data_IF_267320920492
#
_entry.id   IF_267320920492
#
_cell.length_a   1.000
_cell.length_b   1.000
_cell.length_c   1.000
_cell.angle_alpha   90.00
_cell.angle_beta   90.00
_cell.angle_gamma   90.00
#
_symmetry.space_group_name_H-M   'P 1'
#
loop_
_entity.id
_entity.type
_entity.pdbx_description
1 polymer ?
#
# COMPACT_ATOMS: atom_id res chain seq x y z
N UNK A 1 -1.96 -57.32 27.33
CA UNK A 1 -0.93 -56.48 27.42
C UNK A 1 -0.53 -55.58 26.24
N UNK A 2 -0.73 -56.48 25.35
CA UNK A 2 -0.75 -55.60 23.61
C UNK A 2 -1.44 -54.37 23.90
N UNK A 3 -2.89 -54.52 23.62
CA UNK A 3 -3.55 -53.15 23.81
C UNK A 3 -3.23 -52.28 24.86
N UNK A 4 -2.51 -52.59 25.82
CA UNK A 4 -2.07 -51.23 26.75
C UNK A 4 -1.08 -50.19 26.30
N UNK A 5 -0.27 -51.28 25.36
CA UNK A 5 1.19 -50.40 25.09
C UNK A 5 0.42 -49.42 23.58
N UNK A 6 0.01 -49.84 23.38
CA UNK A 6 -0.64 -48.86 22.05
C UNK A 6 -1.27 -47.47 22.58
N UNK A 7 -1.89 -47.55 23.73
CA UNK A 7 -2.87 -46.64 24.23
C UNK A 7 -1.86 -45.28 24.79
N UNK A 8 -0.82 -45.67 25.67
CA UNK A 8 0.15 -45.06 26.18
C UNK A 8 1.22 -44.01 25.28
N UNK A 9 1.73 -44.77 24.16
CA UNK A 9 2.36 -44.20 22.98
C UNK A 9 1.44 -43.28 22.18
N UNK A 10 0.14 -43.58 21.88
CA UNK A 10 -0.98 -42.53 21.09
C UNK A 10 -1.29 -41.66 22.37
N UNK A 11 -1.23 -41.07 23.71
CA UNK A 11 -0.99 -40.31 24.52
C UNK A 11 -0.18 -39.32 24.45
N UNK A 12 1.07 -39.86 24.28
CA UNK A 12 2.66 -39.43 24.35
C UNK A 12 2.47 -38.09 22.89
N UNK A 13 2.01 -38.61 21.85
CA UNK A 13 2.25 -38.06 20.95
C UNK A 13 1.52 -36.48 21.48
N UNK A 14 0.46 -36.98 21.42
CA UNK A 14 -0.79 -35.30 21.50
C UNK A 14 -0.11 -34.23 22.66
N UNK A 15 0.88 -34.79 23.74
CA UNK A 15 1.48 -33.99 24.91
C UNK A 15 2.30 -32.78 24.06
N UNK A 16 2.92 -33.27 22.55
CA UNK A 16 4.26 -32.69 21.92
C UNK A 16 3.63 -31.66 20.86
N UNK A 17 2.27 -31.55 20.78
CA UNK A 17 1.81 -30.68 19.95
C UNK A 17 1.15 -29.67 20.48
N UNK A 18 0.75 -29.73 21.90
CA UNK A 18 0.07 -28.46 22.69
C UNK A 18 0.78 -27.32 22.52
N UNK A 19 2.01 -27.53 22.49
CA UNK A 19 3.43 -26.71 22.64
C UNK A 19 3.56 -25.66 21.33
N UNK A 20 3.82 -26.07 20.68
CA UNK A 20 4.00 -25.54 19.16
C UNK A 20 2.79 -24.18 18.92
N UNK A 21 1.62 -24.33 19.06
CA UNK A 21 0.54 -23.72 19.06
C UNK A 21 0.68 -22.52 19.70
N UNK A 22 1.23 -22.64 20.94
CA UNK A 22 1.06 -22.11 22.27
C UNK A 22 2.72 -20.88 22.09
N UNK A 23 3.32 -21.48 21.31
CA UNK A 23 5.11 -20.90 21.16
C UNK A 23 4.61 -20.02 20.03
N UNK A 24 3.63 -20.08 19.17
CA UNK A 24 3.30 -19.45 17.26
C UNK A 24 2.67 -18.13 18.26
N UNK A 25 1.36 -18.38 19.35
CA UNK A 25 0.51 -17.09 19.56
C UNK A 25 1.48 -16.45 20.40
N UNK A 26 2.51 -16.77 21.22
CA UNK A 26 3.76 -16.25 21.72
C UNK A 26 4.09 -15.29 21.17
N UNK A 27 4.91 -15.62 20.18
CA UNK A 27 5.76 -15.42 19.26
C UNK A 27 5.05 -14.21 18.54
N UNK A 28 3.72 -14.32 17.93
CA UNK A 28 3.20 -13.39 17.52
C UNK A 28 2.69 -12.16 18.47
N UNK A 29 2.54 -12.42 20.17
CA UNK A 29 2.09 -11.05 21.04
C UNK A 29 3.52 -10.53 21.24
N UNK A 30 4.91 -11.33 20.85
CA UNK A 30 6.07 -10.59 21.35
C UNK A 30 5.79 -10.09 20.23
N UNK A 31 6.13 -10.14 18.70
CA UNK A 31 6.25 -9.67 17.73
C UNK A 31 5.69 -8.37 17.81
N UNK A 32 4.22 -8.16 18.39
CA UNK A 32 3.41 -6.76 18.65
C UNK A 32 2.12 -7.12 18.06
N UNK A 33 1.32 -8.51 17.59
CA UNK A 33 0.70 -8.27 16.81
C UNK A 33 -0.74 -8.45 18.01
N UNK A 34 -1.70 -8.10 18.00
CA UNK A 34 -2.64 -8.15 19.17
C UNK A 34 -3.17 -9.29 19.44
N UNK A 35 -3.35 -9.64 20.66
CA UNK A 35 -3.85 -10.61 21.67
C UNK A 35 -4.75 -11.70 21.10
N UNK A 36 -5.82 -10.46 20.45
CA UNK A 36 -6.99 -11.40 19.94
C UNK A 36 -6.90 -11.78 18.85
N UNK A 37 -5.70 -11.32 17.83
CA UNK A 37 -5.43 -11.96 16.54
C UNK A 37 -4.37 -12.82 16.59
N UNK A 38 -3.79 -12.97 17.50
CA UNK A 38 -2.70 -13.75 17.96
C UNK A 38 -3.12 -15.25 18.34
N UNK A 39 -3.90 -15.40 19.44
CA UNK A 39 -5.07 -16.49 19.60
C UNK A 39 -5.48 -16.96 18.67
N UNK A 40 -6.07 -16.18 17.57
CA UNK A 40 -6.82 -16.54 16.58
C UNK A 40 -6.01 -17.53 15.40
N UNK A 41 -4.93 -16.61 15.32
CA UNK A 41 -4.13 -17.72 14.33
C UNK A 41 -3.92 -18.58 15.00
N UNK A 42 -3.13 -18.94 16.13
CA UNK A 42 -2.75 -19.98 17.09
C UNK A 42 -3.97 -21.25 17.17
N UNK A 43 -5.44 -21.22 17.66
CA UNK A 43 -6.07 -21.58 17.25
C UNK A 43 -6.78 -22.21 16.38
N UNK A 44 -6.61 -21.25 14.95
CA UNK A 44 -7.22 -21.61 13.85
C UNK A 44 -6.09 -22.93 12.96
N UNK A 45 -4.88 -22.06 13.29
CA UNK A 45 -3.95 -23.35 12.78
C UNK A 45 -3.86 -24.67 13.35
N UNK A 46 -4.36 -24.62 14.51
CA UNK A 46 -4.54 -26.18 15.17
C UNK A 46 -5.45 -26.84 14.94
N UNK A 47 -6.95 -25.86 14.35
CA UNK A 47 -8.08 -26.64 14.61
C UNK A 47 -7.55 -27.06 12.53
N UNK A 48 -6.73 -26.34 12.24
CA UNK A 48 -7.04 -26.99 10.48
C UNK A 48 -5.01 -28.29 10.25
N UNK A 49 -4.93 -28.47 11.42
CA UNK A 49 -3.99 -29.22 12.02
C UNK A 49 -2.91 -28.91 10.97
N UNK A 50 -2.50 -27.71 10.83
CA UNK A 50 -1.44 -27.38 9.62
C UNK A 50 0.08 -28.18 10.35
N UNK A 51 0.95 -28.48 9.56
CA UNK A 51 2.01 -29.48 9.63
C UNK A 51 2.83 -28.54 10.53
N UNK A 52 3.64 -29.27 11.49
CA UNK A 52 4.67 -28.46 12.18
C UNK A 52 5.84 -27.45 11.65
N UNK A 53 6.07 -28.12 10.37
CA UNK A 53 6.94 -27.34 9.33
C UNK A 53 6.67 -25.91 8.80
N UNK A 54 5.22 -26.67 8.48
CA UNK A 54 4.61 -24.59 8.47
C UNK A 54 4.59 -24.13 9.62
N UNK A 55 4.45 -24.01 10.57
CA UNK A 55 4.05 -23.56 11.91
C UNK A 55 5.52 -23.15 12.14
N UNK A 56 6.71 -24.00 12.02
CA UNK A 56 7.87 -23.35 12.34
C UNK A 56 8.49 -22.19 11.26
N UNK A 57 7.66 -22.00 9.96
CA UNK A 57 8.07 -21.27 9.10
C UNK A 57 7.53 -20.14 9.19
N UNK A 58 5.66 -20.09 9.89
CA UNK A 58 5.40 -19.01 9.72
C UNK A 58 5.91 -18.25 11.09
N UNK A 59 6.23 -18.68 12.36
CA UNK A 59 6.39 -18.39 13.23
C UNK A 59 7.82 -17.69 13.16
N UNK A 60 8.53 -18.22 12.50
CA UNK A 60 9.59 -17.47 11.92
C UNK A 60 9.61 -16.55 11.20
N UNK A 61 9.30 -16.15 10.34
CA UNK A 61 8.58 -14.79 9.55
C UNK A 61 8.03 -13.82 10.41
N UNK A 62 7.33 -14.50 11.05
CA UNK A 62 6.70 -13.22 12.15
C UNK A 62 7.65 -12.94 13.39
N UNK A 63 8.45 -13.45 14.01
CA UNK A 63 9.51 -13.66 14.82
C UNK A 63 10.25 -12.47 14.51
N UNK A 64 10.72 -12.71 12.82
CA UNK A 64 11.59 -11.87 12.52
C UNK A 64 11.55 -10.08 12.27
N UNK A 65 10.05 -10.10 11.69
CA UNK A 65 9.15 -9.40 11.46
C UNK A 65 9.22 -8.08 12.40
N UNK A 66 9.06 -6.55 11.76
CA UNK A 66 8.93 -5.51 12.42
C UNK A 66 7.06 -5.50 12.90
N UNK A 67 6.85 -5.17 14.29
CA UNK A 67 5.50 -5.01 14.64
C UNK A 67 4.57 -4.72 13.02
N UNK A 68 4.13 -3.87 12.23
CA UNK A 68 3.38 -3.48 11.35
C UNK A 68 3.74 -5.03 10.31
N UNK A 69 4.48 -4.89 9.92
CA UNK A 69 4.62 -6.52 9.61
C UNK A 69 4.17 -7.76 10.05
N UNK A 70 4.62 -7.84 11.19
CA UNK A 70 4.18 -9.07 11.94
C UNK A 70 2.61 -9.17 11.99
N UNK A 71 1.64 -8.10 12.11
CA UNK A 71 0.16 -7.69 12.02
C UNK A 71 0.19 -8.37 10.96
N UNK A 72 0.52 -7.36 9.73
CA UNK A 72 -0.36 -8.13 8.49
C UNK A 72 0.16 -9.50 7.65
N UNK A 73 1.15 -10.15 8.77
CA UNK A 73 1.15 -11.57 8.22
C UNK A 73 0.03 -12.25 9.03
N UNK A 74 0.07 -11.90 10.34
CA UNK A 74 -0.62 -12.65 10.95
C UNK A 74 -2.47 -12.36 10.87
N UNK A 75 -2.57 -11.23 9.93
CA UNK A 75 -3.80 -11.33 9.24
C UNK A 75 -4.06 -12.09 7.98
N UNK A 76 -2.91 -11.83 7.53
CA UNK A 76 -2.95 -12.84 5.97
C UNK A 76 -2.99 -14.46 6.81
N UNK A 77 -2.14 -14.61 7.47
CA UNK A 77 -2.81 -16.63 8.07
C UNK A 77 -4.31 -16.14 8.73
N UNK A 78 -4.51 -15.75 9.07
CA UNK A 78 -6.28 -15.61 9.71
C UNK A 78 -7.05 -15.43 8.40
N UNK A 79 -6.72 -14.49 7.59
CA UNK A 79 -7.81 -14.81 6.29
C UNK A 79 -7.51 -15.59 5.40
N UNK A 80 -6.31 -16.18 5.33
CA UNK A 80 -5.90 -17.38 4.63
C UNK A 80 -6.73 -18.75 4.85
N UNK A 81 -7.04 -18.80 6.50
CA UNK A 81 -7.39 -20.32 6.98
C UNK A 81 -9.03 -19.93 6.92
N UNK A 82 -9.45 -18.73 6.88
CA UNK A 82 -11.23 -18.48 6.84
C UNK A 82 -11.22 -18.91 5.86
N UNK A 83 -10.70 -18.55 4.26
CA UNK A 83 -10.78 -18.35 2.95
C UNK A 83 -10.25 -20.32 2.77
N UNK A 84 -10.52 -21.02 3.54
CA UNK A 84 -9.76 -22.57 2.97
C UNK A 84 -8.78 -22.46 2.47
N UNK A 85 -7.72 -21.44 2.01
CA UNK A 85 -6.66 -21.74 1.45
C UNK A 85 -5.39 -23.11 2.04
N UNK A 86 -4.92 -23.70 1.16
CA UNK A 86 -3.86 -24.40 1.71
C UNK A 86 -2.73 -24.01 2.37
N UNK A 87 -2.25 -24.99 3.16
CA UNK A 87 -1.02 -24.24 4.13
C UNK A 87 -0.19 -23.88 3.47
N UNK A 88 0.69 -24.57 2.59
CA UNK A 88 1.66 -24.29 1.43
C UNK A 88 1.40 -22.98 0.78
N UNK A 89 0.28 -22.29 0.40
CA UNK A 89 -0.23 -21.19 -0.27
C UNK A 89 -0.20 -19.96 0.74
N UNK A 90 -0.83 -20.55 2.21
CA UNK A 90 -0.67 -19.47 3.30
C UNK A 90 1.09 -19.12 3.40
N UNK A 91 2.16 -20.55 3.63
CA UNK A 91 3.13 -19.71 3.75
C UNK A 91 3.56 -19.21 2.78
N UNK A 92 3.80 -19.56 1.47
CA UNK A 92 3.90 -18.83 0.50
C UNK A 92 3.82 -16.94 0.37
N UNK A 93 2.11 -17.17 1.32
CA UNK A 93 2.11 -15.51 1.32
C UNK A 93 2.64 -14.73 2.13
N UNK A 94 2.75 -15.21 3.41
CA UNK A 94 3.62 -14.85 4.34
C UNK A 94 4.70 -14.62 3.92
N UNK A 95 5.85 -15.49 3.10
CA UNK A 95 6.92 -15.16 2.70
C UNK A 95 7.19 -13.94 2.03
N UNK A 96 6.06 -13.98 0.85
CA UNK A 96 5.49 -13.04 -0.30
C UNK A 96 5.78 -11.39 0.63
N UNK A 97 5.12 -11.31 1.69
CA UNK A 97 4.94 -10.47 2.36
C UNK A 97 6.38 -9.69 3.03
N UNK A 98 7.20 -10.81 3.62
CA UNK A 98 8.22 -10.91 4.37
C UNK A 98 9.28 -10.28 3.31
N UNK A 99 9.30 -10.41 2.18
CA UNK A 99 10.48 -9.77 0.93
C UNK A 99 10.15 -8.73 0.36
N UNK A 100 8.69 -8.51 0.79
CA UNK A 100 8.26 -6.86 0.56
C UNK A 100 8.60 -6.46 1.55
N UNK A 101 8.56 -6.12 2.21
CA UNK A 101 9.15 -5.56 3.70
C UNK A 101 10.93 -5.65 3.43
N UNK A 102 11.36 -6.98 3.35
CA UNK A 102 12.42 -6.49 3.27
C UNK A 102 12.98 -5.36 2.26
N UNK A 103 12.17 -5.36 1.20
CA UNK A 103 12.84 -5.05 -0.16
C UNK A 103 12.14 -3.48 0.60
N UNK A 104 11.33 -2.92 1.44
CA UNK A 104 11.09 -2.19 1.72
C UNK A 104 11.49 -1.09 2.84
N UNK A 105 12.45 -2.22 3.83
CA UNK A 105 13.14 -1.38 4.51
C UNK A 105 14.47 -1.10 4.09
N UNK A 106 15.15 -2.04 2.90
CA UNK A 106 16.18 -1.49 2.00
C UNK A 106 15.93 -0.26 1.16
N UNK A 107 14.50 0.14 1.07
CA UNK A 107 14.31 1.20 0.44
C UNK A 107 14.13 3.06 1.30
N UNK A 108 13.86 2.55 2.34
CA UNK A 108 13.58 3.14 3.48
C UNK A 108 14.91 3.96 4.04
N UNK A 109 16.44 2.72 4.32
CA UNK A 109 17.24 3.29 4.91
C UNK A 109 18.26 3.65 4.42
N UNK A 110 18.29 3.90 3.05
CA UNK A 110 18.40 4.95 1.80
C UNK A 110 18.51 6.02 2.16
N UNK A 111 17.26 6.86 3.11
CA UNK A 111 16.73 7.87 2.99
C UNK A 111 17.15 8.13 4.33
N UNK A 112 17.64 7.68 4.82
CA UNK A 112 18.57 7.84 6.44
C UNK A 112 17.17 8.75 7.27
N UNK A 113 15.92 8.28 7.55
CA UNK A 113 14.48 8.69 8.49
C UNK A 113 15.02 8.51 10.12
N UNK A 114 14.38 9.04 10.62
CA UNK A 114 14.05 8.32 12.35
C UNK A 114 13.58 7.14 12.23
N UNK A 115 13.96 6.24 13.23
CA UNK A 115 13.19 5.27 13.43
C UNK A 115 11.43 5.00 12.87
N UNK A 116 10.95 6.03 13.48
CA UNK A 116 9.40 5.79 13.33
C UNK A 116 9.07 5.88 11.92
N UNK A 117 9.23 7.46 11.15
CA UNK A 117 9.56 7.90 9.82
C UNK A 117 9.89 6.73 8.74
N UNK A 118 10.56 5.94 9.60
CA UNK A 118 11.45 5.09 8.28
C UNK A 118 10.17 4.12 8.58
N UNK A 119 10.00 3.42 9.61
CA UNK A 119 9.19 2.37 9.18
C UNK A 119 7.14 2.55 8.85
N UNK A 120 7.06 4.19 8.79
CA UNK A 120 6.01 4.23 8.62
C UNK A 120 6.42 4.67 6.90
N UNK A 121 7.40 4.89 6.50
CA UNK A 121 7.66 4.93 4.96
C UNK A 121 7.80 3.90 4.18
N UNK A 122 8.73 2.52 5.12
CA UNK A 122 8.74 0.99 4.87
C UNK A 122 7.05 0.69 4.36
N UNK A 123 6.44 0.62 4.99
CA UNK A 123 4.70 0.37 4.86
C UNK A 123 4.00 1.08 3.65
N UNK A 124 4.47 2.17 3.66
CA UNK A 124 3.84 2.97 2.19
C UNK A 124 4.68 2.16 1.33
N UNK A 125 5.86 2.21 1.05
CA UNK A 125 6.65 1.30 -0.15
C UNK A 125 6.15 -0.04 -0.03
N UNK A 126 5.46 -0.80 0.85
CA UNK A 126 5.32 -2.04 0.85
C UNK A 126 3.77 -2.18 0.10
N UNK A 127 3.19 -1.43 0.51
CA UNK A 127 1.42 -1.11 0.13
C UNK A 127 1.95 -0.47 -1.56
N UNK A 128 2.53 0.31 -1.74
CA UNK A 128 2.92 0.75 -3.33
C UNK A 128 3.21 -0.75 -4.07
N UNK A 129 4.30 -1.38 -3.92
CA UNK A 129 4.31 -2.69 -4.34
C UNK A 129 3.33 -3.48 -4.27
N UNK A 130 2.38 -3.39 -3.47
CA UNK A 130 1.03 -4.23 -3.48
C UNK A 130 0.24 -3.96 -4.82
N UNK A 131 0.28 -2.68 -4.82
CA UNK A 131 -0.61 -1.92 -5.70
C UNK A 131 0.27 -2.07 -7.30
N UNK A 132 1.42 -2.82 -7.56
CA UNK A 132 1.76 -2.93 -8.48
C UNK A 132 2.99 -2.68 -8.89
N UNK A 133 3.76 -1.67 -7.50
CA UNK A 133 4.68 -0.50 -7.84
C UNK A 133 6.03 -1.73 -8.25
N UNK A 134 7.23 -1.58 -8.48
CA UNK A 134 8.17 -2.14 -8.94
C UNK A 134 9.57 -1.97 -7.93
N UNK A 135 9.80 -2.27 -7.42
CA UNK A 135 11.08 -1.69 -6.40
C UNK A 135 12.10 -0.73 -6.99
N UNK A 136 12.48 -0.84 -8.50
CA UNK A 136 13.45 -0.23 -8.68
C UNK A 136 12.63 1.23 -9.36
N UNK A 137 11.40 1.76 -9.96
CA UNK A 137 11.20 3.13 -9.67
C UNK A 137 10.66 3.49 -8.32
N UNK A 138 10.10 2.51 -7.10
CA UNK A 138 10.43 3.58 -6.02
C UNK A 138 11.51 3.79 -5.71
N UNK A 139 12.65 3.05 -5.83
CA UNK A 139 14.26 3.46 -5.85
C UNK A 139 14.58 4.81 -6.28
N UNK A 140 14.10 5.19 -7.41
CA UNK A 140 14.22 6.46 -8.23
C UNK A 140 13.35 7.55 -7.47
N UNK A 141 12.59 6.84 -7.14
CA UNK A 141 11.45 8.14 -5.81
C UNK A 141 12.09 8.12 -4.72
N UNK A 142 12.46 6.98 -4.57
CA UNK A 142 13.34 7.31 -3.06
C UNK A 142 14.48 8.27 -3.28
N UNK A 143 15.38 8.23 -3.85
CA UNK A 143 16.54 8.94 -4.34
C UNK A 143 16.22 10.34 -4.47
N UNK A 144 15.25 10.69 -5.25
CA UNK A 144 14.44 11.96 -5.38
C UNK A 144 13.67 12.44 -3.68
N UNK A 145 13.40 11.93 -2.89
CA UNK A 145 12.98 12.04 -1.93
C UNK A 145 13.90 12.41 -0.89
N UNK A 146 15.14 11.39 -0.90
CA UNK A 146 16.25 12.01 0.37
C UNK A 146 17.13 13.14 0.21
N UNK A 147 16.63 13.61 -0.49
CA UNK A 147 17.39 15.06 -1.10
C UNK A 147 16.03 16.28 -0.17
N UNK A 148 15.31 16.07 0.06
CA UNK A 148 13.59 16.54 0.63
C UNK A 148 12.93 15.94 1.33
N UNK A 149 13.70 15.10 2.71
CA UNK A 149 12.87 14.42 3.53
C UNK A 149 11.80 14.61 4.47
N UNK A 150 11.61 16.05 4.41
CA UNK A 150 10.37 16.37 5.19
C UNK A 150 9.25 15.89 4.05
N UNK A 151 9.42 15.75 2.85
CA UNK A 151 8.19 15.37 2.13
C UNK A 151 8.13 14.04 1.77
N UNK A 152 8.81 13.28 2.66
CA UNK A 152 9.13 11.47 2.53
C UNK A 152 8.07 10.66 2.49
N UNK A 153 6.94 11.03 3.66
CA UNK A 153 5.49 10.55 3.67
C UNK A 153 4.91 10.44 2.46
N UNK A 154 4.63 11.95 2.53
CA UNK A 154 3.45 12.34 1.74
C UNK A 154 3.59 12.29 -0.02
N UNK A 155 4.84 12.24 -0.03
CA UNK A 155 5.52 11.64 -1.44
C UNK A 155 5.11 10.44 -1.73
N UNK A 156 5.41 9.41 -1.37
CA UNK A 156 5.35 8.03 -1.11
C UNK A 156 3.56 7.63 -1.01
N UNK A 157 3.15 8.25 -0.25
CA UNK A 157 1.20 8.12 -0.12
C UNK A 157 0.90 8.38 -1.71
N UNK A 158 1.28 9.83 -1.99
CA UNK A 158 1.07 10.16 -3.51
C UNK A 158 1.28 9.29 -4.86
N UNK A 159 2.70 8.71 -4.61
CA UNK A 159 2.64 7.49 -5.27
C UNK A 159 1.92 6.32 -5.08
N UNK A 160 2.07 5.64 -4.36
CA UNK A 160 0.98 4.35 -3.50
C UNK A 160 -0.65 4.97 -4.18
N UNK A 161 -1.14 5.21 -3.95
CA UNK A 161 -2.73 5.97 -4.33
C UNK A 161 -2.79 6.26 -5.58
N UNK A 162 -1.77 6.68 -6.75
CA UNK A 162 -1.60 6.61 -7.91
C UNK A 162 -1.85 4.94 -8.94
N UNK A 163 -0.99 4.30 -8.05
CA UNK A 163 -0.45 3.11 -8.59
C UNK A 163 -1.76 2.38 -8.07
N UNK A 164 -2.17 2.53 -6.97
CA UNK A 164 -3.95 1.94 -6.16
C UNK A 164 -5.09 1.75 -7.57
N UNK A 165 -5.49 3.50 -7.77
CA UNK A 165 -6.13 3.72 -8.81
C UNK A 165 -6.09 3.10 -10.08
N UNK A 166 -4.77 2.46 -10.25
CA UNK A 166 -4.49 1.87 -12.21
C UNK A 166 -3.86 3.08 -12.73
N UNK A 167 -3.02 3.67 -12.68
CA UNK A 167 -2.13 4.84 -13.26
C UNK A 167 -1.19 4.16 -13.62
N UNK A 168 -0.27 3.96 -14.82
CA UNK A 168 0.70 3.61 -15.27
C UNK A 168 1.71 4.46 -14.19
N UNK A 169 2.96 3.24 -13.92
CA UNK A 169 3.88 3.12 -12.92
C UNK A 169 4.90 4.36 -14.20
N UNK A 170 4.56 4.64 -14.76
CA UNK A 170 5.75 5.45 -15.70
C UNK A 170 5.35 7.02 -15.07
N UNK A 171 3.81 6.96 -15.74
CA UNK A 171 3.37 7.97 -14.76
C UNK A 171 3.20 8.72 -13.60
N UNK A 172 3.00 7.47 -12.68
CA UNK A 172 2.72 7.60 -10.99
C UNK A 172 4.45 8.57 -10.69
N UNK A 173 5.62 7.63 -11.37
CA UNK A 173 6.70 7.81 -11.00
C UNK A 173 6.73 9.64 -11.65
N UNK A 174 6.89 9.69 -12.96
CA UNK A 174 7.13 10.87 -13.07
C UNK A 174 6.34 12.54 -12.83
N UNK A 175 4.73 12.06 -12.00
CA UNK A 175 4.29 12.91 -11.34
C UNK A 175 4.46 13.15 -9.65
N UNK A 176 4.95 12.03 -9.09
CA UNK A 176 5.77 11.48 -8.07
C UNK A 176 6.96 12.58 -7.75
N UNK A 177 7.82 12.15 -8.47
CA UNK A 177 9.29 13.23 -9.18
C UNK A 177 8.64 14.91 -8.71
N UNK A 178 8.29 15.22 -9.95
CA UNK A 178 7.74 16.77 -9.90
C UNK A 178 7.29 17.04 -8.68
N UNK A 179 6.35 16.70 -8.21
CA UNK A 179 6.16 16.84 -6.78
C UNK A 179 6.69 17.28 -5.33
N UNK A 180 8.19 16.13 -5.29
CA UNK A 180 8.65 16.11 -4.58
C UNK A 180 10.03 17.83 -4.96
N UNK A 181 10.07 17.42 -6.49
CA UNK A 181 10.77 18.81 -6.36
C UNK A 181 9.95 20.11 -6.24
N UNK A 182 8.88 20.22 -7.01
CA UNK A 182 8.33 21.42 -6.95
C UNK A 182 7.47 21.81 -5.63
N UNK A 183 6.89 21.15 -4.66
CA UNK A 183 6.01 21.10 -3.88
C UNK A 183 6.77 21.19 -2.55
N UNK A 184 5.65 22.05 -1.86
CA UNK A 184 5.80 21.70 -0.40
C UNK A 184 4.81 20.27 0.37
N UNK A 185 5.54 19.96 1.72
CA UNK A 185 4.46 18.62 1.68
C UNK A 185 3.12 18.64 1.71
N UNK A 186 2.29 19.85 2.40
CA UNK A 186 1.14 20.43 2.02
C UNK A 186 0.70 20.54 0.64
N UNK A 187 1.48 20.75 -0.42
CA UNK A 187 0.79 21.05 -1.29
C UNK A 187 0.77 19.25 -2.08
N UNK A 188 1.67 18.55 -1.94
CA UNK A 188 1.57 17.17 -2.23
C UNK A 188 0.54 16.72 -1.60
N UNK A 189 -0.02 16.72 -0.42
CA UNK A 189 -1.21 16.51 0.66
C UNK A 189 -2.65 16.85 -0.07
N UNK A 190 -2.73 17.98 -0.68
CA UNK A 190 -3.64 18.70 -1.19
C UNK A 190 -3.74 18.32 -2.75
N UNK A 191 -3.05 18.29 -3.43
CA UNK A 191 -2.81 17.11 -4.77
C UNK A 191 -3.19 15.66 -4.93
N UNK A 192 -3.23 15.33 -3.94
CA UNK A 192 -3.28 14.19 -3.83
C UNK A 192 -4.46 14.09 -3.24
N UNK A 193 -5.26 14.45 -2.69
CA UNK A 193 -6.98 14.67 -2.26
C UNK A 193 -7.41 15.22 -3.41
N UNK A 194 -7.29 16.13 -4.49
CA UNK A 194 -7.47 16.48 -5.95
C UNK A 194 -7.46 15.49 -6.99
N UNK A 195 -6.37 14.50 -6.73
CA UNK A 195 -6.50 13.34 -7.21
C UNK A 195 -7.35 12.07 -7.10
N UNK A 196 -7.33 11.77 -5.72
CA UNK A 196 -8.25 10.90 -4.95
C UNK A 196 -10.03 10.90 -5.61
N UNK A 197 -9.82 12.49 -5.33
CA UNK A 197 -11.48 13.15 -6.08
C UNK A 197 -11.75 12.80 -7.32
N UNK A 198 -10.84 13.48 -8.68
CA UNK A 198 -10.33 13.19 -9.71
C UNK A 198 -11.23 11.48 -10.06
N UNK A 199 -9.80 10.88 -9.82
CA UNK A 199 -9.89 9.66 -10.05
C UNK A 199 -11.22 8.53 -9.64
N UNK A 200 -11.93 9.15 -8.76
CA UNK A 200 -13.22 8.01 -8.31
C UNK A 200 -14.07 8.38 -9.30
N UNK A 201 -14.05 9.32 -10.74
CA UNK A 201 -14.96 9.71 -11.55
C UNK A 201 -14.33 8.69 -13.07
N UNK A 202 -13.42 7.71 -12.49
CA UNK A 202 -13.12 6.57 -13.79
C UNK A 202 -12.29 7.29 -14.78
N UNK A 203 -11.19 8.30 -14.54
CA UNK A 203 -10.12 8.79 -15.60
C UNK A 203 -8.85 8.50 -14.70
N UNK A 204 -8.52 7.96 -12.90
CA UNK A 204 -7.25 8.16 -12.60
C UNK A 204 -6.54 8.45 -13.69
N UNK A 205 -5.60 7.78 -14.55
CA UNK A 205 -4.67 7.75 -15.95
C UNK A 205 -4.81 9.44 -16.26
N UNK A 206 -5.71 10.12 -16.62
CA UNK A 206 -6.35 11.57 -17.44
C UNK A 206 -5.74 12.51 -16.56
N UNK A 207 -6.65 12.13 -14.50
CA UNK A 207 -6.24 13.24 -13.59
C UNK A 207 -4.48 12.89 -13.43
N UNK A 208 -4.13 12.18 -13.46
CA UNK A 208 -2.60 11.70 -12.55
C UNK A 208 -1.41 13.17 -13.84
N UNK A 209 -2.06 12.91 -15.20
CA UNK A 209 -1.40 13.23 -16.54
C UNK A 209 -2.28 14.64 -15.97
N UNK A 210 -2.86 15.23 -16.09
CA UNK A 210 -3.84 16.48 -15.65
C UNK A 210 -2.80 17.16 -14.16
N UNK A 211 -2.65 16.38 -13.31
CA UNK A 211 -2.11 16.80 -12.35
C UNK A 211 -0.20 17.22 -12.42
N UNK A 212 0.06 16.40 -13.01
CA UNK A 212 1.61 16.19 -13.97
C UNK A 212 1.59 18.19 -14.51
N UNK A 213 0.73 18.24 -15.69
CA UNK A 213 0.95 19.45 -16.09
C UNK A 213 0.67 20.66 -15.15
N UNK A 214 -0.56 20.33 -14.11
CA UNK A 214 -0.68 21.89 -13.58
C UNK A 214 0.94 22.05 -12.79
N UNK A 215 1.27 20.50 -11.83
CA UNK A 215 2.88 21.07 -11.16
C UNK A 215 3.35 21.30 -11.58
N UNK A 216 3.78 20.94 -13.33
CA UNK A 216 4.54 21.72 -13.99
C UNK A 216 4.33 22.88 -14.36
N UNK A 217 3.25 23.37 -14.54
CA UNK A 217 2.80 24.98 -14.68
C UNK A 217 2.74 25.90 -13.44
N UNK A 218 3.30 25.11 -12.54
CA UNK A 218 2.95 26.01 -11.08
C UNK A 218 1.76 26.09 -10.93
N UNK A 219 0.40 25.85 -11.11
CA UNK A 219 -1.13 25.86 -10.80
C UNK A 219 -1.45 25.42 -9.51
N UNK A 220 -2.07 25.75 -8.63
CA UNK A 220 -2.31 25.10 -7.36
C UNK A 220 -3.20 23.98 -7.57
N UNK A 221 -3.52 22.61 -7.06
CA UNK A 221 -4.14 21.66 -6.70
C UNK A 221 -5.71 22.21 -7.10
N UNK A 222 -6.54 22.93 -6.95
CA UNK A 222 -7.66 23.99 -7.19
C UNK A 222 -7.97 23.54 -8.85
N UNK A 223 -7.13 23.94 -9.64
CA UNK A 223 -6.79 23.49 -10.82
C UNK A 223 -7.36 22.40 -11.83
N UNK A 224 -7.08 21.22 -10.64
CA UNK A 224 -7.56 19.58 -11.49
C UNK A 224 -9.29 19.93 -11.48
N UNK A 225 -9.82 20.71 -10.74
CA UNK A 225 -11.34 20.43 -10.70
C UNK A 225 -12.11 21.23 -12.10
N UNK A 226 -11.79 21.80 -12.97
CA UNK A 226 -12.31 22.57 -13.79
C UNK A 226 -12.45 22.12 -14.91
N UNK A 227 -12.37 20.46 -15.20
CA UNK A 227 -12.18 20.05 -16.79
C UNK A 227 -13.16 19.04 -17.12
N UNK A 228 -14.28 19.04 -16.06
CA UNK A 228 -15.75 18.00 -16.55
C UNK A 228 -16.22 18.84 -17.42
N UNK A 229 -16.41 20.05 -17.98
CA UNK A 229 -17.70 20.61 -18.38
C UNK A 229 -17.01 21.39 -19.98
N UNK A 230 -16.77 20.44 -21.45
CA UNK A 230 -17.26 21.38 -22.01
C UNK A 230 -15.97 20.29 -23.18
N UNK A 231 -16.75 19.05 -23.87
CA UNK A 231 -16.20 18.99 -25.64
C UNK A 231 -17.69 17.98 -26.08
N UNK A 232 -19.00 18.58 -26.06
CA UNK A 232 -20.14 17.73 -26.78
C UNK A 232 -19.70 18.72 -27.48
N UNK A 233 -19.24 18.34 -28.65
CA UNK A 233 -18.83 19.22 -30.20
C UNK A 233 -20.23 19.79 -30.75
N UNK A 234 -19.37 21.56 -30.67
CA UNK A 234 -20.40 22.15 -31.83
C UNK A 234 -19.86 22.24 -32.80
N UNK A 235 -20.52 21.44 -33.92
CA UNK A 235 -20.49 21.24 -35.13
C UNK A 235 -21.15 22.17 -35.80
N UNK A 236 -20.96 23.09 -36.89
CA UNK A 236 -21.31 23.87 -37.76
C UNK A 236 -22.35 25.28 -37.50
N UNK A 237 -22.05 26.45 -37.64
CA UNK A 237 -22.40 27.13 -37.78
C UNK A 237 -22.11 28.46 -38.26
N UNK A 238 -21.40 28.81 -38.87
CA UNK A 238 -21.16 30.04 -40.15
C UNK A 238 -22.34 31.00 -40.39
N UNK A 239 -22.12 32.27 -40.01
CA UNK A 239 -22.82 33.56 -39.71
C UNK A 239 -22.42 34.61 -39.01
N UNK A 240 -21.07 35.00 -39.65
CA UNK A 240 -21.75 36.13 -40.53
C UNK A 240 -21.84 37.68 -40.29
N UNK A 241 -22.01 38.61 -40.28
CA UNK A 241 -22.24 40.10 -40.61
C UNK A 241 -23.46 40.30 -39.28
N UNK A 242 -23.24 41.46 -38.78
CA UNK A 242 -22.29 42.98 -38.87
C UNK A 242 -23.15 43.69 -38.40
N UNK A 243 -23.24 45.22 -37.92
CA UNK A 243 -23.65 46.57 -37.30
C UNK A 243 -23.46 47.02 -36.18
N UNK A 244 -23.02 48.33 -36.59
CA UNK A 244 -22.55 50.13 -36.16
C UNK A 244 -23.69 50.40 -35.56
N UNK A 245 -24.40 50.48 -34.77
CA UNK A 245 -25.00 51.26 -34.11
C UNK A 245 -24.72 52.72 -33.14
N UNK A 246 -24.58 53.19 -33.53
CA UNK A 246 -24.21 54.67 -32.66
C UNK A 246 -25.33 55.91 -32.19
N UNK A 247 -25.84 56.33 -31.27
CA UNK A 247 -26.66 57.35 -30.62
C UNK A 247 -27.46 56.89 -29.57
N UNK A 248 -27.57 57.99 -28.60
CA UNK A 248 -27.52 59.00 -28.54
C UNK A 248 -28.20 59.63 -27.18
N UNK A 249 -27.64 60.45 -26.76
CA UNK A 249 -28.12 60.80 -25.05
C UNK A 249 -29.29 61.30 -24.46
N UNK A 250 -29.74 61.45 -23.49
CA UNK A 250 -30.52 62.77 -23.17
C UNK A 250 -30.08 62.84 -21.27
N UNK A 251 -30.31 64.01 -20.99
CA UNK A 251 -30.36 64.96 -19.80
C UNK A 251 -30.79 63.78 -18.45
#
# INVERSE_FOLDING_TARGET
MKKTILLILLSISIYSFADEYTDLQSICENAGVPENLAVSVAEKTRERQFSKISIDNLASAVKEAKTNEAVKMAEKIAEGIAKNVSEDNIVNAVDNIRERYSRAYKIADKIKLDKKTSAQFADAVADAMTAGATAQKLETVAAEISVKKDKAYTAINLYREMMQYGVDEETTEKVTIQAVKKLSAGEINEYRKAFAKGASYGNASGTAKQMGKSIHSGKGASSMGSSAGGNRGSSGGNGHSGGNGNGGGRK
#
